data_IF_124497042204
#
_entry.id   IF_124497042204
#
_cell.length_a   1.000
_cell.length_b   1.000
_cell.length_c   1.000
_cell.angle_alpha   90.00
_cell.angle_beta   90.00
_cell.angle_gamma   90.00
#
_symmetry.space_group_name_H-M   'P 1'
#
loop_
_entity.id
_entity.type
_entity.pdbx_description
1 polymer ?
#
# COMPACT_ATOMS: atom_id res chain seq x y z
N UNK A 1 8.11 -34.39 8.80
CA UNK A 1 8.33 -34.37 7.23
C UNK A 1 8.47 -32.91 6.87
N UNK A 2 9.39 -32.64 5.72
CA UNK A 2 9.67 -31.74 4.94
C UNK A 2 8.38 -31.54 3.91
N UNK A 3 7.47 -30.63 4.26
CA UNK A 3 6.28 -30.03 3.80
C UNK A 3 6.88 -29.59 2.31
N UNK A 4 6.63 -30.40 1.84
CA UNK A 4 7.20 -30.35 -0.32
C UNK A 4 6.09 -29.44 -0.38
N UNK A 5 5.46 -28.22 0.12
CA UNK A 5 4.93 -27.14 -1.20
C UNK A 5 5.24 -27.28 -2.15
N UNK A 6 3.80 -27.96 -2.92
CA UNK A 6 4.17 -28.26 -4.91
C UNK A 6 4.46 -26.76 -5.04
N UNK A 7 5.76 -26.90 -6.25
CA UNK A 7 6.56 -25.82 -6.39
C UNK A 7 5.64 -24.47 -7.15
N UNK A 8 3.88 -24.77 -7.36
CA UNK A 8 3.21 -23.64 -7.52
C UNK A 8 2.91 -22.81 -6.40
N UNK A 9 2.26 -23.30 -5.24
CA UNK A 9 2.62 -22.56 -4.20
C UNK A 9 3.41 -21.81 -3.93
N UNK A 10 4.78 -21.90 -3.88
CA UNK A 10 6.08 -21.24 -3.47
C UNK A 10 6.06 -20.23 -4.64
N UNK A 11 5.46 -20.43 -6.18
CA UNK A 11 5.19 -19.10 -6.80
C UNK A 11 4.56 -18.08 -6.85
N UNK A 12 3.41 -19.10 -6.22
CA UNK A 12 1.60 -18.03 -5.64
C UNK A 12 2.29 -17.19 -4.43
N UNK A 13 3.01 -17.48 -3.72
CA UNK A 13 3.48 -16.74 -2.47
C UNK A 13 4.36 -15.73 -2.84
N UNK A 14 5.34 -16.31 -3.68
CA UNK A 14 6.25 -14.70 -4.65
C UNK A 14 5.30 -14.03 -4.90
N UNK A 15 4.46 -14.05 -5.31
CA UNK A 15 3.61 -13.05 -6.62
C UNK A 15 2.73 -12.22 -5.48
N UNK A 16 2.45 -13.08 -4.53
CA UNK A 16 1.71 -12.32 -3.46
C UNK A 16 2.37 -11.51 -2.63
N UNK A 17 3.87 -11.73 -2.23
CA UNK A 17 4.82 -11.08 -1.60
C UNK A 17 5.03 -9.91 -2.31
N UNK A 18 5.73 -9.75 -3.62
CA UNK A 18 5.55 -8.53 -4.74
C UNK A 18 4.76 -7.82 -4.82
N UNK A 19 3.59 -8.33 -5.10
CA UNK A 19 2.43 -7.08 -4.87
C UNK A 19 1.96 -6.94 -3.62
N UNK A 20 2.17 -7.55 -2.57
CA UNK A 20 2.26 -6.50 -1.20
C UNK A 20 3.41 -5.65 -0.75
N UNK A 21 4.47 -6.00 -1.65
CA UNK A 21 5.39 -5.18 -1.51
C UNK A 21 5.82 -3.73 -2.31
N UNK A 22 4.92 -3.52 -3.20
CA UNK A 22 4.25 -2.46 -4.24
C UNK A 22 3.20 -1.98 -3.41
N UNK A 23 2.17 -2.43 -2.84
CA UNK A 23 1.14 -1.95 -2.02
C UNK A 23 1.32 -0.89 -0.84
N UNK A 24 2.30 -2.08 -0.12
CA UNK A 24 2.89 -1.60 1.65
C UNK A 24 3.64 0.11 1.02
N UNK A 25 4.31 0.32 0.07
CA UNK A 25 4.89 1.69 0.04
C UNK A 25 4.51 2.65 0.00
N UNK A 26 3.19 2.96 -0.79
CA UNK A 26 1.97 4.09 -0.73
C UNK A 26 1.28 4.09 0.47
N UNK A 27 0.85 2.92 1.00
CA UNK A 27 0.23 2.97 2.36
C UNK A 27 1.14 3.56 3.78
N UNK A 28 2.66 2.77 3.49
CA UNK A 28 3.47 3.79 4.63
C UNK A 28 3.36 5.43 4.38
N UNK A 29 3.50 5.51 3.22
CA UNK A 29 3.10 7.31 2.78
C UNK A 29 2.14 7.85 4.00
N UNK A 30 1.07 7.08 2.88
CA UNK A 30 -0.44 7.70 4.18
C UNK A 30 -0.32 7.52 5.28
N UNK A 31 0.38 6.60 6.21
CA UNK A 31 -0.52 5.91 7.43
C UNK A 31 0.99 7.02 8.40
N UNK A 32 2.49 7.18 7.69
CA UNK A 32 2.88 7.81 8.67
C UNK A 32 3.35 9.42 8.20
N UNK A 33 3.65 9.40 6.97
CA UNK A 33 4.44 10.74 6.62
C UNK A 33 2.96 12.02 6.63
N UNK A 34 1.83 11.33 6.20
CA UNK A 34 0.68 11.88 6.05
C UNK A 34 -0.44 11.84 7.45
N UNK A 35 0.30 10.86 8.48
CA UNK A 35 -0.34 10.72 9.78
C UNK A 35 -1.66 10.57 10.11
N UNK A 36 -2.37 9.41 9.02
CA UNK A 36 -3.22 9.02 9.22
C UNK A 36 -3.56 7.46 9.08
N UNK A 37 -2.93 7.45 10.69
CA UNK A 37 -2.85 6.28 11.08
C UNK A 37 -4.33 5.94 12.15
N UNK A 38 -4.89 6.81 12.62
CA UNK A 38 -6.41 6.40 13.44
C UNK A 38 -7.43 7.04 12.51
N UNK A 39 -7.81 5.94 12.17
CA UNK A 39 -9.71 6.62 11.58
C UNK A 39 -10.85 6.74 12.29
N UNK A 40 -11.78 7.72 12.75
CA UNK A 40 -12.85 7.32 13.54
C UNK A 40 -13.78 7.43 12.79
N UNK A 41 -15.34 6.17 12.83
CA UNK A 41 -16.28 6.06 12.35
C UNK A 41 -17.31 6.84 11.97
N UNK A 42 -17.04 8.07 12.96
CA UNK A 42 -17.67 9.05 12.67
C UNK A 42 -17.29 9.65 11.46
N UNK A 43 -18.62 9.97 10.48
CA UNK A 43 -18.31 10.76 9.18
C UNK A 43 -17.44 9.57 8.22
N UNK A 44 -17.93 8.44 7.97
CA UNK A 44 -16.61 8.23 7.15
C UNK A 44 -17.22 8.70 6.07
N UNK A 45 -17.62 8.75 5.18
CA UNK A 45 -17.58 9.41 3.89
C UNK A 45 -16.73 10.70 3.77
N UNK A 46 -16.50 11.44 4.63
CA UNK A 46 -15.14 12.72 4.60
C UNK A 46 -14.08 11.69 5.07
N UNK A 47 -13.72 10.59 5.63
CA UNK A 47 -12.63 10.13 5.82
C UNK A 47 -12.22 9.34 4.78
N UNK A 48 -13.36 8.95 4.02
CA UNK A 48 -13.15 8.16 2.86
C UNK A 48 -12.72 9.26 1.61
N UNK A 49 -13.12 10.66 1.72
CA UNK A 49 -12.70 11.65 0.62
C UNK A 49 -11.15 11.60 1.23
N UNK A 50 -10.99 11.87 2.05
CA UNK A 50 -9.30 12.21 2.94
C UNK A 50 -8.51 11.10 2.79
N UNK A 51 -8.87 10.03 2.06
CA UNK A 51 -8.65 8.80 1.79
C UNK A 51 -7.90 8.98 0.66
N UNK A 52 -8.71 9.19 -0.23
CA UNK A 52 -8.75 9.18 -1.93
C UNK A 52 -7.66 10.46 -2.05
N UNK A 53 -7.65 11.31 -1.19
CA UNK A 53 -6.58 12.35 -1.53
C UNK A 53 -5.75 12.10 -1.47
N UNK A 54 -5.74 11.77 -0.17
CA UNK A 54 -4.00 11.02 0.39
C UNK A 54 -3.41 10.38 -0.28
N UNK A 55 -3.73 9.14 -1.33
CA UNK A 55 -3.45 7.95 -2.30
C UNK A 55 -3.14 9.09 -3.36
N UNK A 56 -4.14 9.84 -3.97
CA UNK A 56 -3.55 10.60 -5.49
C UNK A 56 -2.17 11.33 -5.04
N UNK A 57 -2.19 11.97 -3.68
CA UNK A 57 -1.18 12.87 -3.36
C UNK A 57 0.14 11.73 -3.08
N UNK A 58 0.06 10.46 -2.73
CA UNK A 58 0.73 9.53 -2.43
C UNK A 58 1.70 8.96 -3.81
N UNK A 59 0.82 8.47 -4.74
CA UNK A 59 1.29 8.58 -6.19
C UNK A 59 1.82 9.74 -6.74
N UNK A 60 2.03 11.27 -6.67
CA UNK A 60 1.96 11.67 -7.01
C UNK A 60 3.59 11.96 -6.64
N UNK A 61 3.85 11.74 -5.19
CA UNK A 61 5.44 12.04 -4.90
C UNK A 61 6.08 10.77 -5.07
N UNK A 62 5.29 9.77 -5.49
CA UNK A 62 6.56 8.87 -5.70
C UNK A 62 6.99 9.01 -7.30
N UNK A 63 5.63 8.73 -8.40
CA UNK A 63 6.06 9.19 -9.67
C UNK A 63 6.61 10.65 -9.63
N UNK A 64 6.76 12.14 -9.14
CA UNK A 64 7.61 13.02 -8.94
C UNK A 64 8.94 12.61 -8.83
N UNK A 65 9.43 11.83 -8.17
CA UNK A 65 10.71 11.14 -7.46
C UNK A 65 11.21 10.91 -9.11
N UNK A 66 10.46 9.68 -10.21
CA UNK A 66 10.99 9.50 -10.92
C UNK A 66 11.10 10.49 -11.91
N UNK A 67 10.46 11.45 -12.59
CA UNK A 67 10.15 12.48 -13.18
C UNK A 67 11.49 13.58 -12.81
N UNK A 68 11.80 14.17 -11.88
CA UNK A 68 12.75 14.73 -11.76
C UNK A 68 14.30 14.00 -11.48
N UNK A 69 14.30 13.02 -11.74
CA UNK A 69 15.75 11.86 -12.07
C UNK A 69 15.90 11.71 -13.76
#
# INVERSE_FOLDING_TARGET
>A
MPNDLAPDKLKAEKIKASVRAIVEHPFRYIKQVFGYSKVRYRGLAKNNNRLHLLAAFSSLLIGEKYLLA
#
